data_IF_880070462572
#
_entry.id   IF_880070462572
#
_cell.length_a   1.000
_cell.length_b   1.000
_cell.length_c   1.000
_cell.angle_alpha   90.00
_cell.angle_beta   90.00
_cell.angle_gamma   90.00
#
_symmetry.space_group_name_H-M   'P 1'
#
loop_
_entity.id
_entity.type
_entity.pdbx_description
1 polymer ?
#
# COMPACT_ATOMS: atom_id res chain seq x y z
N UNK A 1 3.78 -18.22 -3.14
CA UNK A 1 3.09 -17.16 -1.90
C UNK A 1 4.16 -17.54 -0.62
N UNK A 2 4.72 -18.43 -0.32
CA UNK A 2 5.61 -19.01 0.80
C UNK A 2 6.95 -18.43 0.35
N UNK A 3 7.68 -18.49 -0.52
CA UNK A 3 8.79 -17.88 -0.87
C UNK A 3 8.88 -16.40 -0.60
N UNK A 4 7.36 -15.55 -1.15
CA UNK A 4 7.16 -13.88 -1.47
C UNK A 4 7.40 -13.90 0.67
N UNK A 5 6.35 -14.76 1.02
CA UNK A 5 6.43 -14.26 2.79
C UNK A 5 7.51 -14.67 3.48
N UNK A 6 8.56 -15.50 2.88
CA UNK A 6 10.16 -15.65 3.47
C UNK A 6 10.52 -14.29 3.37
N UNK A 7 10.63 -14.05 1.95
CA UNK A 7 11.42 -12.84 1.91
C UNK A 7 10.76 -11.23 2.82
N UNK A 8 9.55 -11.61 2.89
CA UNK A 8 9.05 -10.36 3.82
C UNK A 8 8.94 -10.42 5.47
N UNK A 9 9.32 -11.73 5.61
CA UNK A 9 9.97 -11.79 7.21
C UNK A 9 11.11 -11.43 7.25
N UNK A 10 12.19 -11.76 6.40
CA UNK A 10 13.32 -11.58 6.48
C UNK A 10 13.33 -10.43 6.39
N UNK A 11 12.99 -9.53 5.24
CA UNK A 11 13.39 -8.06 5.55
C UNK A 11 12.77 -6.94 6.46
N UNK A 12 11.39 -7.42 7.47
CA UNK A 12 11.23 -6.79 8.21
C UNK A 12 11.93 -7.81 10.08
N UNK A 13 12.89 -8.18 9.77
CA UNK A 13 13.34 -8.75 10.76
C UNK A 13 14.23 -7.94 11.79
N UNK A 14 14.56 -7.27 11.57
CA UNK A 14 14.41 -5.53 12.37
C UNK A 14 13.99 -5.43 13.08
N UNK A 15 12.53 -5.45 12.61
CA UNK A 15 11.24 -4.78 13.73
C UNK A 15 10.64 -6.05 14.16
N UNK A 16 11.12 -7.49 14.38
CA UNK A 16 10.30 -8.57 14.46
C UNK A 16 11.60 -8.85 15.79
N UNK A 17 12.25 -8.77 15.44
CA UNK A 17 13.53 -8.99 16.62
C UNK A 17 14.21 -8.29 17.59
N UNK A 18 13.14 -6.73 17.68
CA UNK A 18 13.44 -5.67 18.55
C UNK A 18 12.31 -6.24 19.52
N UNK A 19 13.05 -5.89 20.86
CA UNK A 19 12.56 -6.06 22.10
C UNK A 19 11.76 -4.93 22.50
N UNK A 20 12.73 -4.04 22.24
CA UNK A 20 12.27 -2.19 23.01
C UNK A 20 12.46 -1.58 21.95
N UNK A 21 11.03 -0.60 20.98
CA UNK A 21 11.14 0.04 19.94
C UNK A 21 10.97 1.28 20.51
N UNK A 22 11.17 1.63 22.02
CA UNK A 22 11.13 2.91 22.25
C UNK A 22 12.18 3.11 22.61
N UNK A 23 13.45 2.59 23.14
CA UNK A 23 14.58 2.85 23.72
C UNK A 23 15.82 3.74 22.22
N UNK A 24 14.90 3.12 20.97
CA UNK A 24 15.82 4.36 19.89
C UNK A 24 16.92 3.08 19.29
N UNK A 25 17.00 2.33 19.91
CA UNK A 25 18.06 1.05 19.12
C UNK A 25 17.61 0.24 18.80
N UNK A 26 17.95 -0.38 17.22
CA UNK A 26 17.32 -1.51 16.89
C UNK A 26 18.07 -2.64 16.24
N UNK A 27 18.18 -3.72 16.08
CA UNK A 27 18.98 -4.53 15.54
C UNK A 27 19.47 -4.39 14.32
N UNK A 28 20.31 -4.74 14.35
CA UNK A 28 21.28 -4.71 12.29
C UNK A 28 20.88 -6.11 11.93
N UNK A 29 20.15 -5.93 10.61
CA UNK A 29 19.83 -6.92 9.81
C UNK A 29 20.61 -8.14 9.42
N UNK A 30 22.10 -7.28 9.44
CA UNK A 30 23.30 -7.83 9.16
C UNK A 30 24.07 -9.47 10.11
N UNK A 31 23.26 -8.85 11.53
CA UNK A 31 23.79 -9.50 12.48
C UNK A 31 22.32 -10.17 12.57
N UNK A 32 21.53 -10.72 12.20
CA UNK A 32 20.16 -11.34 11.95
C UNK A 32 20.46 -12.56 11.46
N UNK A 33 20.36 -13.93 11.40
CA UNK A 33 20.98 -14.97 10.84
C UNK A 33 19.24 -15.97 10.24
N UNK A 34 19.42 -16.59 9.69
CA UNK A 34 18.58 -17.36 9.00
C UNK A 34 19.12 -18.74 8.37
N UNK A 35 18.67 -20.21 8.62
CA UNK A 35 19.52 -21.06 7.62
C UNK A 35 18.32 -21.35 6.47
N UNK A 36 19.22 -20.84 5.16
CA UNK A 36 18.58 -21.21 3.83
C UNK A 36 19.38 -22.34 3.33
N UNK A 37 18.82 -23.37 2.60
CA UNK A 37 19.47 -24.58 2.25
C UNK A 37 20.69 -25.02 3.18
N UNK A 38 20.86 -24.86 4.07
CA UNK A 38 21.73 -25.58 5.26
C UNK A 38 22.99 -24.43 4.93
N UNK A 39 22.89 -22.97 4.19
CA UNK A 39 23.62 -22.44 4.53
C UNK A 39 23.27 -21.07 5.33
N UNK A 40 24.09 -20.70 5.90
CA UNK A 40 23.86 -19.21 7.10
C UNK A 40 23.92 -18.01 6.49
N UNK A 41 22.34 -17.14 5.86
CA UNK A 41 22.33 -16.20 5.31
C UNK A 41 22.30 -14.69 6.45
N UNK A 42 22.59 -13.70 5.99
CA UNK A 42 22.32 -12.41 6.63
C UNK A 42 20.44 -12.12 6.14
N UNK A 43 19.85 -11.48 7.33
CA UNK A 43 18.57 -10.85 6.93
C UNK A 43 18.24 -10.66 5.10
N UNK A 44 19.64 -9.50 4.93
CA UNK A 44 19.78 -8.68 3.63
C UNK A 44 19.93 -10.36 2.27
N UNK A 45 20.91 -10.95 2.53
CA UNK A 45 20.73 -12.32 1.64
C UNK A 45 19.87 -13.01 1.58
N UNK A 46 19.47 -13.04 2.77
CA UNK A 46 17.85 -13.97 2.84
C UNK A 46 17.04 -13.33 1.85
N UNK A 47 16.49 -12.21 1.82
CA UNK A 47 15.64 -11.52 1.25
C UNK A 47 16.04 -11.67 -0.52
N UNK A 48 17.35 -11.55 -0.66
CA UNK A 48 18.09 -11.41 -2.19
C UNK A 48 17.44 -12.58 -2.53
N UNK A 49 18.31 -13.73 -1.83
CA UNK A 49 18.12 -15.21 -2.29
C UNK A 49 16.30 -15.45 -2.50
N UNK A 50 15.26 -15.59 -1.95
CA UNK A 50 13.73 -15.22 -1.94
C UNK A 50 13.26 -14.82 -3.03
N UNK A 51 13.87 -13.57 -3.29
CA UNK A 51 13.52 -12.60 -4.34
C UNK A 51 13.87 -13.38 -6.02
N UNK A 52 15.09 -13.89 -6.00
CA UNK A 52 15.59 -14.59 -7.07
C UNK A 52 15.38 -15.69 -7.32
N UNK A 53 14.45 -16.36 -6.24
CA UNK A 53 14.04 -17.61 -6.34
C UNK A 53 12.75 -17.14 -6.80
N UNK A 54 12.06 -16.58 -6.65
CA UNK A 54 10.76 -15.70 -7.65
C UNK A 54 10.69 -15.51 -8.84
N UNK A 55 11.68 -14.60 -9.71
CA UNK A 55 11.91 -14.62 -10.91
C UNK A 55 12.46 -16.22 -11.71
N UNK A 56 13.23 -16.89 -10.48
CA UNK A 56 13.32 -18.19 -10.95
C UNK A 56 12.08 -18.93 -11.58
N UNK A 57 10.76 -18.78 -10.38
CA UNK A 57 9.68 -19.34 -10.53
C UNK A 57 8.78 -18.26 -11.69
N UNK A 58 9.21 -17.95 -12.55
CA UNK A 58 9.00 -16.78 -14.20
C UNK A 58 8.18 -15.93 -13.63
N UNK A 59 7.89 -15.47 -12.20
CA UNK A 59 7.45 -14.26 -12.06
C UNK A 59 8.02 -12.76 -12.73
N UNK A 60 7.44 -11.63 -13.31
CA UNK A 60 7.66 -10.85 -13.80
C UNK A 60 6.65 -9.79 -13.70
N UNK A 61 7.22 -8.69 -13.97
CA UNK A 61 6.45 -7.48 -13.92
C UNK A 61 5.09 -7.72 -15.43
N UNK A 62 3.94 -6.95 -15.08
CA UNK A 62 3.17 -6.87 -16.44
C UNK A 62 3.36 -6.48 -17.14
N UNK A 63 3.58 -5.77 -18.32
CA UNK A 63 3.90 -4.72 -19.18
C UNK A 63 3.32 -3.87 -18.79
N UNK A 64 1.61 -3.85 -18.68
CA UNK A 64 0.79 -2.55 -18.43
C UNK A 64 0.14 -2.70 -16.77
N UNK A 65 0.89 -1.74 -16.21
CA UNK A 65 0.29 -1.85 -14.21
C UNK A 65 -1.10 -1.80 -14.16
N UNK A 66 -1.87 -1.56 -14.85
CA UNK A 66 -3.33 -1.77 -14.73
C UNK A 66 -3.57 -3.47 -14.49
N UNK A 67 -3.21 -4.26 -15.70
CA UNK A 67 -3.59 -5.31 -15.70
C UNK A 67 -3.57 -5.82 -14.35
N UNK A 68 -2.36 -6.01 -13.38
CA UNK A 68 -2.33 -6.35 -12.54
C UNK A 68 -4.00 -6.29 -11.55
N UNK A 69 -4.62 -5.51 -11.83
CA UNK A 69 -6.12 -5.28 -10.79
C UNK A 69 -7.15 -4.84 -11.98
N UNK A 70 -7.36 -5.37 -13.45
CA UNK A 70 -8.05 -5.21 -14.09
C UNK A 70 -9.31 -7.24 -13.55
N UNK A 71 -11.14 -6.42 -14.09
CA UNK A 71 -11.77 -7.68 -13.28
C UNK A 71 -11.23 -8.90 -13.32
N UNK A 72 -10.43 -9.53 -14.36
CA UNK A 72 -10.05 -10.41 -14.41
C UNK A 72 -8.57 -10.36 -14.75
N UNK A 73 -7.90 -10.64 -13.55
CA UNK A 73 -6.78 -10.29 -12.85
C UNK A 73 -5.84 -11.82 -12.60
N UNK A 74 -6.62 -12.96 -12.74
CA UNK A 74 -5.96 -14.63 -12.60
C UNK A 74 -4.90 -14.72 -12.95
N UNK A 75 -4.82 -14.29 -14.01
CA UNK A 75 -3.60 -14.65 -14.98
C UNK A 75 -2.54 -14.04 -15.24
N UNK A 76 -2.31 -12.69 -14.51
CA UNK A 76 -1.23 -11.65 -14.11
C UNK A 76 0.20 -12.91 -13.66
N UNK A 77 0.75 -12.23 -14.60
CA UNK A 77 2.30 -13.58 -14.67
C UNK A 77 3.00 -12.30 -13.24
N UNK A 78 2.56 -11.16 -12.73
CA UNK A 78 2.76 -10.33 -11.46
C UNK A 78 2.95 -10.54 -10.54
N UNK A 79 0.75 -11.41 -10.44
CA UNK A 79 0.29 -11.57 -9.15
C UNK A 79 0.82 -12.87 -8.45
N UNK A 80 1.35 -12.98 -7.28
CA UNK A 80 2.54 -13.69 -6.92
C UNK A 80 0.88 -14.41 -5.41
N UNK A 81 0.48 -13.86 -5.28
CA UNK A 81 -0.70 -14.35 -4.01
C UNK A 81 -2.29 -13.27 -4.45
N UNK A 82 -3.00 -14.06 -4.63
CA UNK A 82 -4.40 -13.01 -4.28
C UNK A 82 -5.40 -13.52 -3.19
N UNK A 83 -6.49 -12.93 -3.17
CA UNK A 83 -7.59 -13.49 -2.48
C UNK A 83 -8.49 -13.46 -3.63
N UNK A 84 -8.81 -15.25 -3.96
CA UNK A 84 -9.94 -15.25 -5.30
C UNK A 84 -11.04 -14.41 -4.70
N UNK A 85 -11.93 -13.95 -6.26
CA UNK A 85 -13.36 -13.67 -5.71
C UNK A 85 -13.63 -13.55 -7.02
N UNK A 86 -14.71 -13.79 -6.86
CA UNK A 86 -16.05 -14.32 -7.64
C UNK A 86 -17.29 -13.98 -7.50
N UNK A 87 -18.06 -12.97 -8.01
CA UNK A 87 -19.60 -12.74 -7.58
C UNK A 87 -20.99 -13.72 -7.35
N UNK A 88 -20.54 -14.82 -7.49
CA UNK A 88 -21.15 -16.30 -7.45
C UNK A 88 -20.91 -17.36 -6.84
N UNK A 89 -19.54 -17.54 -6.34
CA UNK A 89 -19.05 -18.90 -5.62
C UNK A 89 -18.43 -18.19 -4.22
N UNK A 90 -17.73 -17.40 -4.02
CA UNK A 90 -17.27 -16.75 -3.10
C UNK A 90 -18.21 -15.43 -2.68
N UNK A 91 -17.89 -15.74 -1.19
CA UNK A 91 -18.89 -14.44 -0.38
C UNK A 91 -17.49 -13.27 0.24
N UNK A 92 -16.66 -13.26 -0.15
CA UNK A 92 -15.29 -12.08 0.09
C UNK A 92 -16.31 -10.72 0.15
N UNK A 93 -15.45 -10.34 1.06
CA UNK A 93 -16.25 -8.86 0.98
C UNK A 93 -15.40 -7.89 1.27
N UNK A 94 -14.34 -7.40 -0.15
CA UNK A 94 -13.51 -6.25 0.42
C UNK A 94 -13.56 -4.94 0.15
N UNK A 95 -15.10 -4.35 0.26
CA UNK A 95 -15.49 -3.30 -0.40
C UNK A 95 -14.99 -2.07 0.24
N UNK A 96 -14.18 -1.93 1.07
CA UNK A 96 -14.09 -0.86 2.20
C UNK A 96 -13.28 -0.27 1.38
N UNK A 97 -12.34 -0.28 0.74
CA UNK A 97 -11.31 -0.01 -0.38
C UNK A 97 -11.63 0.56 -1.60
N UNK A 98 -12.74 0.07 -1.59
CA UNK A 98 -13.66 0.12 -3.62
C UNK A 98 -14.89 1.62 -3.28
N UNK A 99 -14.81 1.26 -1.85
CA UNK A 99 -16.24 2.33 -1.52
C UNK A 99 -15.85 3.55 -1.47
N UNK A 100 -14.75 4.36 -1.32
CA UNK A 100 -14.09 5.11 -1.14
C UNK A 100 -15.06 6.42 -1.50
N UNK A 101 -15.23 6.14 -2.75
CA UNK A 101 -16.50 6.93 -4.21
C UNK A 101 -17.23 7.66 -3.36
N UNK A 102 -17.90 8.57 -3.78
CA UNK A 102 -19.01 9.62 -3.10
C UNK A 102 -20.13 8.44 -3.34
N UNK A 103 -21.55 8.81 -2.96
CA UNK A 103 -22.67 8.05 -3.42
C UNK A 103 -23.24 8.37 -4.80
N UNK A 104 -23.29 9.19 -5.39
CA UNK A 104 -23.34 9.58 -6.67
C UNK A 104 -22.48 8.91 -7.65
N UNK A 105 -21.32 9.03 -7.65
CA UNK A 105 -20.41 8.33 -8.46
C UNK A 105 -20.07 6.78 -8.41
N UNK A 106 -20.51 6.29 -7.24
CA UNK A 106 -20.37 4.74 -6.99
C UNK A 106 -22.13 4.04 -8.04
N UNK A 107 -23.31 5.10 -7.83
CA UNK A 107 -24.87 5.09 -8.28
C UNK A 107 -25.14 5.05 -9.88
N UNK A 108 -23.61 5.94 -10.68
CA UNK A 108 -23.50 6.11 -11.83
C UNK A 108 -23.00 4.87 -12.74
N UNK A 109 -22.24 4.19 -11.72
CA UNK A 109 -21.38 2.70 -12.06
C UNK A 109 -22.75 1.43 -11.83
N UNK A 110 -23.43 1.53 -11.11
CA UNK A 110 -24.45 0.72 -10.80
C UNK A 110 -24.30 0.25 -9.27
N UNK A 111 -23.02 1.17 -8.58
CA UNK A 111 -22.88 0.49 -7.06
C UNK A 111 -22.91 1.34 -5.81
N UNK A 112 -22.48 0.87 -4.91
CA UNK A 112 -22.80 1.96 -3.80
C UNK A 112 -21.62 1.87 -3.05
N UNK A 113 -21.62 3.43 -3.07
CA UNK A 113 -20.43 4.47 -2.37
C UNK A 113 -20.59 4.10 -0.66
N UNK A 114 -19.38 4.75 -0.32
CA UNK A 114 -19.34 4.66 1.43
C UNK A 114 -18.86 6.33 1.93
N UNK A 115 -18.27 6.85 0.47
CA UNK A 115 -17.73 8.58 0.64
C UNK A 115 -16.25 8.36 1.60
N UNK A 116 -16.02 6.98 1.64
CA UNK A 116 -14.62 6.66 2.57
C UNK A 116 -13.23 7.27 2.11
N UNK A 117 -12.38 6.44 2.49
CA UNK A 117 -11.24 7.09 2.66
C UNK A 117 -10.65 7.84 1.46
N UNK A 118 -9.72 8.93 1.77
CA UNK A 118 -8.99 9.73 0.44
C UNK A 118 -7.39 9.43 0.70
N UNK A 119 -7.19 10.26 -0.30
CA UNK A 119 -5.53 10.27 -0.48
C UNK A 119 -5.55 11.43 0.51
N UNK A 120 -4.17 11.29 1.48
CA UNK A 120 -3.48 12.15 2.29
C UNK A 120 -2.79 12.99 1.22
N UNK A 121 -2.20 14.15 1.71
CA UNK A 121 -1.74 15.23 1.40
C UNK A 121 0.05 14.66 0.55
N UNK A 122 0.49 13.79 1.85
CA UNK A 122 1.64 13.12 1.21
C UNK A 122 2.21 12.16 -0.07
N UNK A 123 0.79 12.14 0.19
CA UNK A 123 0.34 10.88 -1.22
C UNK A 123 0.27 12.00 -2.37
N UNK A 124 0.14 12.82 -2.28
CA UNK A 124 -0.49 14.15 -3.53
C UNK A 124 1.16 14.36 -4.16
N UNK A 125 1.61 14.88 -3.08
CA UNK A 125 3.05 15.42 -2.77
C UNK A 125 4.02 14.14 -3.74
N UNK A 126 3.73 12.84 -2.85
CA UNK A 126 4.69 11.85 -3.54
C UNK A 126 4.31 11.61 -4.83
N UNK A 127 3.26 11.63 -5.20
CA UNK A 127 2.70 11.63 -6.85
C UNK A 127 2.93 12.74 -7.53
N UNK A 128 3.56 13.70 -7.12
CA UNK A 128 4.04 14.82 -7.55
C UNK A 128 2.50 15.83 -8.62
N UNK A 129 1.36 15.43 -7.68
CA UNK A 129 0.02 15.85 -8.38
C UNK A 129 -0.25 17.29 -8.49
N UNK A 130 -0.61 17.59 -10.38
CA UNK A 130 -0.82 19.13 -10.80
C UNK A 130 0.84 19.71 -10.69
N UNK A 131 1.76 18.65 -10.75
CA UNK A 131 3.27 19.28 -11.35
C UNK A 131 3.32 18.81 -12.96
N UNK A 132 4.61 19.12 -13.15
CA UNK A 132 5.20 18.82 -14.39
C UNK A 132 5.51 17.11 -14.19
N UNK A 133 5.67 16.77 -12.93
CA UNK A 133 6.82 15.62 -12.75
C UNK A 133 5.65 15.03 -12.21
N UNK A 134 4.42 14.90 -12.48
CA UNK A 134 3.02 14.07 -11.96
C UNK A 134 3.37 12.70 -12.42
N UNK A 135 3.60 11.98 -11.34
CA UNK A 135 4.15 10.28 -11.52
C UNK A 135 2.39 9.59 -12.84
N UNK A 136 2.69 9.17 -13.44
CA UNK A 136 1.82 8.43 -14.73
C UNK A 136 0.84 7.75 -13.37
N UNK A 137 1.15 6.73 -12.36
CA UNK A 137 0.49 5.68 -11.74
C UNK A 137 -0.67 6.88 -10.87
N UNK A 138 -0.63 8.03 -11.00
CA UNK A 138 -1.58 8.97 -10.25
C UNK A 138 -2.81 8.58 -11.04
N UNK A 139 -3.11 8.73 -11.98
CA UNK A 139 -4.52 8.98 -13.15
C UNK A 139 -4.86 7.44 -12.93
N UNK A 140 -3.96 6.31 -12.73
CA UNK A 140 -4.45 4.79 -12.90
C UNK A 140 -4.93 4.68 -10.85
N UNK A 141 -4.85 5.24 -9.56
CA UNK A 141 -4.79 4.84 -8.76
C UNK A 141 -5.71 6.09 -7.84
N UNK A 142 -6.38 6.83 -8.28
CA UNK A 142 -6.95 7.98 -8.17
C UNK A 142 -8.00 8.56 -8.82
N UNK A 143 -9.10 9.13 -8.44
CA UNK A 143 -9.99 9.90 -8.94
C UNK A 143 -9.85 10.92 -8.35
N UNK A 144 -9.70 11.82 -9.55
CA UNK A 144 -9.57 13.51 -8.72
C UNK A 144 -10.15 14.24 -9.47
N UNK A 145 -10.81 15.66 -9.14
CA UNK A 145 -11.23 16.32 -9.79
C UNK A 145 -12.69 15.92 -10.33
N UNK A 146 -13.09 16.81 -11.58
CA UNK A 146 -14.30 16.05 -11.88
C UNK A 146 -14.34 14.46 -12.75
N UNK A 147 -15.25 13.87 -12.12
CA UNK A 147 -15.61 12.47 -12.53
C UNK A 147 -16.91 12.15 -13.33
N UNK A 148 -16.39 11.08 -14.15
CA UNK A 148 -17.66 10.69 -15.27
C UNK A 148 -17.89 9.07 -15.06
N UNK A 149 -19.48 8.94 -15.64
CA UNK A 149 -19.90 7.62 -15.68
C UNK A 149 -18.58 6.59 -16.33
N UNK A 150 -19.11 5.65 -17.01
CA UNK A 150 -18.92 4.59 -17.68
C UNK A 150 -18.43 4.95 -19.05
N UNK A 151 -20.17 5.44 -19.58
CA UNK A 151 -20.19 6.45 -20.85
C UNK A 151 -19.48 7.39 -21.22
N UNK A 152 -18.86 8.28 -20.44
CA UNK A 152 -17.87 8.92 -20.23
C UNK A 152 -18.47 10.61 -20.00
N UNK A 153 -20.33 10.23 -19.37
CA UNK A 153 -20.99 11.61 -19.41
C UNK A 153 -20.28 12.06 -17.92
N UNK A 154 -20.24 13.76 -17.54
CA UNK A 154 -19.98 14.05 -16.22
C UNK A 154 -21.37 13.77 -15.21
N UNK A 155 -20.72 13.15 -14.17
CA UNK A 155 -21.43 12.95 -13.05
C UNK A 155 -22.13 14.20 -11.85
N UNK A 156 -23.32 14.02 -11.90
CA UNK A 156 -23.69 15.86 -11.00
C UNK A 156 -24.34 14.78 -9.13
N UNK A 157 -24.36 16.01 -8.62
CA UNK A 157 -24.57 15.70 -7.26
C UNK A 157 -26.54 15.95 -7.57
N UNK A 158 -27.20 15.49 -6.40
CA UNK A 158 -28.25 15.32 -6.59
C UNK A 158 -29.14 17.05 -6.77
N UNK A 159 -28.66 17.81 -6.22
CA UNK A 159 -28.73 19.55 -6.02
C UNK A 159 -28.07 19.79 -7.93
N UNK A 160 -27.77 19.19 -9.17
CA UNK A 160 -27.63 19.30 -10.16
C UNK A 160 -26.24 19.58 -10.16
N UNK A 161 -25.42 19.88 -8.82
CA UNK A 161 -23.99 20.37 -9.60
C UNK A 161 -23.17 19.71 -10.27
N UNK A 162 -21.96 20.11 -10.73
CA UNK A 162 -21.12 19.08 -11.14
C UNK A 162 -20.24 18.34 -9.79
N UNK A 163 -20.35 16.46 -9.99
CA UNK A 163 -19.57 16.33 -8.67
C UNK A 163 -18.01 16.40 -9.42
N UNK A 164 -17.01 17.18 -8.43
CA UNK A 164 -15.95 16.92 -8.62
C UNK A 164 -14.81 16.78 -7.07
N UNK A 165 -14.03 15.75 -7.43
CA UNK A 165 -13.49 15.99 -6.04
C UNK A 165 -12.27 16.72 -5.85
N UNK A 166 -11.74 17.24 -4.55
CA UNK A 166 -11.08 18.71 -4.23
C UNK A 166 -9.79 17.57 -3.69
N UNK A 167 -8.68 17.17 -4.29
CA UNK A 167 -7.84 17.14 -3.55
C UNK A 167 -6.59 16.95 -2.47
N UNK A 168 -6.65 18.12 -2.43
CA UNK A 168 -6.30 19.48 -2.00
C UNK A 168 -6.68 19.36 -0.60
N UNK A 169 -7.76 19.31 -0.51
CA UNK A 169 -8.85 19.99 0.16
C UNK A 169 -9.10 18.72 1.43
N UNK A 170 -8.05 18.32 1.98
CA UNK A 170 -7.57 17.69 3.20
C UNK A 170 -7.14 17.74 4.30
N UNK A 171 -8.04 17.43 5.51
CA UNK A 171 -7.74 17.80 6.84
C UNK A 171 -8.35 16.77 7.40
N UNK A 172 -7.76 17.05 9.18
CA UNK A 172 -8.35 15.78 10.18
C UNK A 172 -10.00 16.08 10.44
N UNK A 173 -10.37 17.42 10.06
CA UNK A 173 -11.65 17.75 10.65
C UNK A 173 -12.12 18.77 9.23
N UNK A 174 -13.54 18.14 8.76
CA UNK A 174 -13.84 18.77 7.45
C UNK A 174 -15.56 18.88 7.83
N UNK A 175 -15.78 18.90 9.21
CA UNK A 175 -17.20 18.69 9.33
C UNK A 175 -17.61 20.02 8.95
N UNK A 176 -18.91 20.13 8.50
CA UNK A 176 -19.70 21.68 8.28
C UNK A 176 -19.13 21.91 7.33
N UNK A 177 -18.12 21.92 6.58
CA UNK A 177 -17.24 22.53 4.93
C UNK A 177 -18.10 22.35 3.84
N UNK A 178 -17.89 22.86 2.95
CA UNK A 178 -18.67 22.67 1.91
C UNK A 178 -18.28 21.59 0.79
N UNK A 179 -17.04 21.06 1.26
CA UNK A 179 -16.26 20.12 0.31
C UNK A 179 -16.12 18.72 1.47
N UNK A 180 -17.22 18.50 2.58
CA UNK A 180 -17.11 17.67 3.23
C UNK A 180 -17.32 16.10 2.75
N UNK A 181 -18.14 16.06 2.01
CA UNK A 181 -18.44 14.97 0.69
C UNK A 181 -17.16 14.86 -0.40
N UNK A 182 -16.41 15.92 -0.93
CA UNK A 182 -15.59 15.83 -2.16
C UNK A 182 -14.53 15.80 -2.21
N UNK A 183 -13.92 16.17 -0.26
CA UNK A 183 -12.88 16.38 -0.22
C UNK A 183 -11.53 15.07 -0.56
N UNK A 184 -10.72 15.49 -0.91
CA UNK A 184 -9.37 14.48 -1.63
C UNK A 184 -9.90 13.41 -2.10
N UNK A 185 -8.69 13.36 -3.26
CA UNK A 185 -8.76 12.10 -4.23
C UNK A 185 -9.14 10.97 -3.71
N UNK A 186 -9.97 10.08 -4.96
CA UNK A 186 -10.78 8.78 -4.13
C UNK A 186 -9.78 7.42 -4.82
N UNK A 187 -9.81 6.24 -4.31
CA UNK A 187 -9.16 5.26 -4.60
C UNK A 187 -10.25 4.75 -5.98
N UNK A 188 -8.97 4.24 -7.29
CA UNK A 188 -9.67 4.33 -8.19
C UNK A 188 -8.89 2.63 -8.68
N UNK A 189 -7.90 2.52 -8.35
CA UNK A 189 -6.68 1.29 -8.77
C UNK A 189 -7.41 0.09 -9.19
N UNK A 190 -8.37 -0.01 -8.98
CA UNK A 190 -8.86 -1.35 -9.49
C UNK A 190 -9.99 -1.43 -10.40
N UNK A 191 -9.55 -1.94 -11.51
CA UNK A 191 -11.17 -1.39 -13.11
C UNK A 191 -12.55 -1.89 -12.00
N UNK A 192 -13.24 -0.93 -12.37
CA UNK A 192 -14.27 -1.19 -11.62
C UNK A 192 -15.22 -2.32 -12.37
N UNK A 193 -15.74 -3.23 -11.86
CA UNK A 193 -17.01 -4.28 -11.97
C UNK A 193 -18.32 -3.87 -12.13
N UNK A 194 -18.85 -3.56 -13.55
CA UNK A 194 -20.00 -3.07 -13.64
C UNK A 194 -21.44 -4.27 -13.15
N UNK A 195 -21.00 -5.54 -12.97
CA UNK A 195 -21.32 -6.89 -12.95
C UNK A 195 -21.42 -7.17 -11.48
N UNK A 196 -20.52 -6.47 -10.52
CA UNK A 196 -20.38 -6.64 -9.13
C UNK A 196 -22.07 -6.83 -8.83
N UNK A 197 -22.32 -7.83 -8.17
CA UNK A 197 -23.35 -8.05 -7.00
C UNK A 197 -23.28 -7.28 -5.54
N UNK A 198 -24.82 -7.63 -5.28
CA UNK A 198 -24.91 -7.11 -3.62
C UNK A 198 -23.76 -5.61 -3.30
N UNK A 199 -24.81 -4.47 -4.24
CA UNK A 199 -24.25 -3.11 -4.36
C UNK A 199 -22.29 -2.64 -4.30
N UNK A 200 -22.03 -3.78 -4.82
CA UNK A 200 -20.62 -3.93 -5.40
C UNK A 200 -19.61 -4.68 -4.51
N UNK A 201 -20.19 -5.52 -3.22
CA UNK A 201 -19.38 -5.81 -2.52
C UNK A 201 -18.76 -7.58 -3.05
N UNK A 202 -19.50 -8.27 -4.41
CA UNK A 202 -19.68 -8.94 -4.92
C UNK A 202 -18.97 -8.85 -6.52
N UNK A 203 -17.26 -8.48 -6.65
CA UNK A 203 -16.86 -8.71 -7.94
C UNK A 203 -16.10 -10.01 -8.02
N UNK A 204 -15.44 -9.46 -9.18
CA UNK A 204 -14.79 -10.66 -10.05
C UNK A 204 -13.22 -10.41 -9.81
N UNK A 205 -12.88 -8.64 -9.79
CA UNK A 205 -11.11 -8.53 -9.59
C UNK A 205 -10.84 -9.61 -8.16
N UNK A 206 -9.93 -10.39 -8.38
CA UNK A 206 -9.41 -11.07 -7.29
C UNK A 206 -8.53 -9.80 -6.39
N UNK A 207 -8.09 -9.68 -5.43
CA UNK A 207 -7.59 -8.76 -4.47
C UNK A 207 -6.25 -9.49 -4.31
N UNK A 208 -5.12 -8.08 -4.97
CA UNK A 208 -3.62 -9.01 -4.69
C UNK A 208 -3.16 -8.14 -3.46
N UNK A 209 -2.23 -9.24 -3.02
CA UNK A 209 -1.82 -9.21 -1.54
C UNK A 209 -0.37 -9.25 -1.92
N UNK A 210 -0.31 -10.32 -3.02
CA UNK A 210 1.52 -10.37 -3.09
C UNK A 210 2.04 -9.86 -4.62
N UNK A 211 2.48 -9.19 -5.19
CA UNK A 211 3.46 -9.48 -6.10
C UNK A 211 5.16 -9.07 -6.73
N UNK A 212 5.24 -9.35 -8.05
CA UNK A 212 6.49 -9.60 -8.37
C UNK A 212 7.12 -7.87 -7.90
N UNK A 213 6.52 -6.64 -8.42
CA UNK A 213 7.05 -5.79 -8.20
C UNK A 213 7.62 -5.04 -6.76
N UNK A 214 6.32 -5.48 -5.41
CA UNK A 214 7.08 -5.67 -4.04
C UNK A 214 8.39 -6.52 -4.00
N UNK A 215 8.42 -7.58 -4.91
CA UNK A 215 9.94 -8.20 -4.24
C UNK A 215 10.87 -7.64 -4.90
N UNK A 216 10.93 -6.94 -6.25
CA UNK A 216 11.86 -6.04 -6.43
C UNK A 216 12.15 -5.18 -5.87
N UNK A 217 11.16 -4.23 -5.09
CA UNK A 217 11.19 -3.21 -4.52
C UNK A 217 12.08 -3.83 -3.22
N UNK A 218 11.65 -4.74 -2.53
CA UNK A 218 12.45 -5.72 -1.06
C UNK A 218 13.73 -5.77 -1.82
N UNK A 219 14.21 -6.39 -2.64
CA UNK A 219 15.64 -6.83 -3.18
C UNK A 219 16.25 -5.56 -3.48
N UNK A 220 16.17 -4.86 -4.11
CA UNK A 220 16.94 -3.34 -4.00
C UNK A 220 16.78 -2.34 -3.02
N UNK A 221 16.01 -2.72 -1.54
CA UNK A 221 15.99 -1.91 -0.16
C UNK A 221 17.13 -3.23 0.23
N UNK A 222 16.89 -4.22 0.30
CA UNK A 222 17.47 -5.69 0.65
C UNK A 222 19.53 -5.32 0.19
N UNK A 223 19.66 -5.01 -1.22
CA UNK A 223 21.01 -4.62 -1.67
C UNK A 223 21.74 -3.62 -1.09
N UNK A 224 20.62 -2.18 -0.77
CA UNK A 224 21.31 -1.00 -0.18
C UNK A 224 21.38 -1.66 0.92
N UNK A 225 20.31 -1.63 1.70
CA UNK A 225 20.71 -2.05 3.49
C UNK A 225 22.25 -3.06 3.57
N UNK A 226 22.73 -3.56 2.46
CA UNK A 226 23.48 -4.39 2.49
C UNK A 226 24.87 -4.24 2.03
N UNK A 227 24.87 -2.54 1.29
CA UNK A 227 25.97 -1.94 1.16
C UNK A 227 26.33 -2.40 -0.42
N UNK A 228 24.96 -2.49 -1.16
CA UNK A 228 25.36 -3.25 -2.56
C UNK A 228 24.72 -1.98 -3.19
N UNK A 229 24.84 -2.39 -4.99
CA UNK A 229 23.86 -1.11 -5.58
C UNK A 229 22.17 -1.89 -5.61
N UNK A 230 21.50 -1.04 -5.67
CA UNK A 230 20.10 -1.69 -5.98
C UNK A 230 19.25 -0.90 -7.09
N UNK A 231 20.05 -0.13 -7.74
CA UNK A 231 19.64 0.35 -9.06
C UNK A 231 18.71 -0.09 -9.88
N UNK A 232 19.31 -1.64 -10.49
CA UNK A 232 18.82 -2.23 -11.36
C UNK A 232 17.13 -2.37 -10.95
N UNK A 233 16.73 -2.91 -9.95
CA UNK A 233 15.60 -3.77 -9.52
C UNK A 233 14.66 -2.41 -9.23
N UNK A 234 15.23 -1.11 -8.74
CA UNK A 234 14.85 -0.08 -8.75
C UNK A 234 14.03 0.25 -9.73
N UNK A 235 15.04 0.80 -10.95
CA UNK A 235 14.66 1.18 -12.12
C UNK A 235 13.71 -0.30 -12.86
N UNK A 236 13.31 -1.52 -13.05
CA UNK A 236 12.88 -1.76 -13.33
C UNK A 236 11.34 -1.66 -13.28
N UNK A 237 11.01 -1.49 -12.13
CA UNK A 237 9.87 -0.91 -11.31
C UNK A 237 9.17 0.38 -12.45
N UNK A 238 10.35 1.50 -12.15
CA UNK A 238 9.91 2.54 -12.60
C UNK A 238 9.94 2.36 -14.45
N UNK A 239 10.69 2.03 -14.92
CA UNK A 239 10.62 2.24 -16.56
C UNK A 239 9.61 1.67 -17.08
N UNK A 240 8.51 0.47 -16.04
CA UNK A 240 7.26 -0.05 -16.78
C UNK A 240 6.48 0.95 -16.74
N UNK A 241 6.40 2.15 -16.16
CA UNK A 241 5.75 3.33 -16.16
C UNK A 241 6.25 4.95 -16.95
N UNK A 242 7.42 4.35 -17.43
CA UNK A 242 8.14 5.50 -17.71
C UNK A 242 8.39 6.97 -17.14
N UNK A 243 8.51 6.29 -15.82
CA UNK A 243 8.96 7.16 -14.80
C UNK A 243 10.66 7.05 -14.98
N UNK A 244 11.06 8.27 -14.67
CA UNK A 244 12.71 8.70 -14.77
C UNK A 244 13.42 8.15 -13.85
N UNK A 245 14.44 7.21 -13.93
CA UNK A 245 15.08 6.70 -12.99
C UNK A 245 15.36 7.26 -12.11
N UNK A 246 15.91 6.54 -10.93
CA UNK A 246 16.74 6.91 -9.66
C UNK A 246 17.70 6.16 -9.23
N UNK A 247 18.62 6.82 -8.20
CA UNK A 247 19.34 5.97 -8.27
C UNK A 247 18.74 5.32 -6.28
N UNK A 248 19.21 4.30 -6.28
CA UNK A 248 18.48 3.28 -5.18
C UNK A 248 19.04 3.68 -3.90
N UNK A 249 18.51 4.68 -2.90
CA UNK A 249 18.55 5.10 -1.99
C UNK A 249 17.39 4.65 -0.99
N UNK A 250 18.12 4.26 0.27
CA UNK A 250 16.64 4.09 1.24
C UNK A 250 15.52 4.92 1.20
N UNK A 251 15.67 6.27 0.75
CA UNK A 251 14.76 7.17 0.54
C UNK A 251 14.22 7.40 -0.52
N UNK A 252 15.15 6.95 -1.69
CA UNK A 252 14.10 6.78 -3.37
C UNK A 252 13.02 5.54 -2.95
N UNK A 253 13.76 4.44 -2.56
CA UNK A 253 12.70 3.09 -2.40
C UNK A 253 11.56 3.29 -1.86
N UNK A 254 11.64 3.60 -0.28
CA UNK A 254 10.49 4.66 0.57
C UNK A 254 9.77 5.20 0.12
N UNK A 255 10.12 6.00 -0.93
CA UNK A 255 9.28 6.69 -2.07
C UNK A 255 8.56 6.29 -3.35
N UNK A 256 9.66 5.34 -3.83
CA UNK A 256 8.84 4.29 -4.72
C UNK A 256 7.88 3.52 -4.12
N UNK A 257 8.18 2.43 -3.33
CA UNK A 257 7.12 1.63 -2.40
C UNK A 257 5.58 2.63 -2.25
N UNK A 258 5.62 3.75 -2.05
CA UNK A 258 4.53 4.63 -1.82
C UNK A 258 3.80 4.94 -3.21
N UNK A 259 4.61 5.07 -3.85
CA UNK A 259 4.26 5.21 -5.51
C UNK A 259 3.10 3.51 -6.22
N UNK A 260 4.07 2.76 -5.89
CA UNK A 260 3.66 1.31 -6.36
C UNK A 260 2.93 0.94 -6.06
N UNK A 261 2.67 0.80 -4.18
CA UNK A 261 2.36 0.11 -3.54
C UNK A 261 0.82 0.75 -2.92
N UNK A 262 0.87 1.99 -4.01
CA UNK A 262 -0.62 2.64 -3.25
C UNK A 262 -1.78 1.82 -3.10
N UNK A 263 -2.87 1.98 -1.70
CA UNK A 263 -3.56 1.21 -1.99
C UNK A 263 -3.67 -0.46 -1.89
N UNK A 264 -2.65 -0.84 -1.57
CA UNK A 264 -2.08 -2.35 -0.66
C UNK A 264 -2.42 -2.83 0.67
N UNK A 265 -2.28 -1.40 1.14
CA UNK A 265 -2.06 -2.07 2.65
C UNK A 265 -0.73 -1.46 3.32
N UNK A 266 0.76 -1.86 2.08
CA UNK A 266 1.87 -2.16 2.62
C UNK A 266 2.89 -0.74 3.61
N UNK A 267 1.99 0.68 3.43
CA UNK A 267 2.70 1.94 3.57
C UNK A 267 2.78 1.85 5.08
N UNK A 268 2.17 1.30 6.36
CA UNK A 268 2.22 1.73 7.61
C UNK A 268 3.59 0.51 7.99
N UNK A 269 3.68 -0.55 7.26
CA UNK A 269 4.82 -1.21 7.64
C UNK A 269 6.34 -1.08 7.16
N UNK A 270 5.99 -0.28 6.19
CA UNK A 270 7.28 0.45 5.07
C UNK A 270 7.79 1.25 6.19
N UNK A 271 6.98 2.37 6.31
CA UNK A 271 6.87 3.61 7.75
C UNK A 271 8.01 2.88 8.95
N UNK A 272 7.04 2.02 9.69
CA UNK A 272 7.68 1.30 10.65
C UNK A 272 9.14 0.40 10.63
N UNK A 273 9.24 -0.11 9.96
CA UNK A 273 10.82 -0.60 8.82
C UNK A 273 11.81 0.85 9.10
N UNK A 274 11.60 1.60 8.18
CA UNK A 274 12.19 2.97 8.43
C UNK A 274 12.18 4.13 9.09
N UNK A 275 11.68 3.28 10.24
CA UNK A 275 11.73 4.34 11.20
C UNK A 275 10.83 5.61 11.16
N UNK A 276 10.13 5.91 10.00
CA UNK A 276 9.47 6.97 9.94
C UNK A 276 7.85 6.98 10.35
N UNK A 277 7.06 5.63 11.22
CA UNK A 277 5.74 5.96 11.37
C UNK A 277 5.39 6.93 12.64
N UNK A 278 6.00 7.45 13.73
CA UNK A 278 5.86 8.16 14.30
C UNK A 278 6.36 9.34 14.07
N UNK A 279 6.55 9.76 13.04
CA UNK A 279 6.99 11.43 12.44
C UNK A 279 5.92 12.29 12.56
N UNK A 280 5.77 13.51 12.52
CA UNK A 280 4.92 14.51 11.61
C UNK A 280 4.27 14.07 10.78
N UNK A 281 2.74 14.47 10.24
CA UNK A 281 2.45 14.31 9.35
C UNK A 281 2.08 15.80 8.20
N UNK A 282 1.73 16.21 7.47
CA UNK A 282 0.67 17.36 7.09
C UNK A 282 -0.58 17.57 7.28
N UNK A 283 -1.04 16.58 8.12
CA UNK A 283 -2.22 16.62 8.87
C UNK A 283 -2.14 16.85 10.08
N UNK A 284 -1.52 16.49 10.92
CA UNK A 284 -0.83 16.57 12.31
C UNK A 284 0.27 16.80 12.96
N UNK A 285 0.81 17.68 13.65
CA UNK A 285 1.96 17.71 14.35
C UNK A 285 2.19 16.23 15.04
N UNK A 286 3.66 15.29 14.95
CA UNK A 286 4.16 14.67 15.98
C UNK A 286 3.74 14.57 17.44
N UNK A 287 2.90 13.34 17.91
CA UNK A 287 2.08 13.88 19.07
C UNK A 287 3.86 13.55 20.45
N UNK A 288 3.65 14.45 21.48
CA UNK A 288 4.83 14.29 22.67
C UNK A 288 5.11 12.91 22.86
N UNK A 289 3.74 12.04 22.56
CA UNK A 289 4.19 10.58 23.22
C UNK A 289 4.79 9.59 21.98
N UNK A 290 4.89 10.13 20.65
CA UNK A 290 4.77 9.64 19.54
C UNK A 290 6.44 9.03 19.73
N UNK A 291 7.34 10.24 20.16
CA UNK A 291 8.83 10.24 19.68
C UNK A 291 9.21 9.08 20.60
N UNK A 292 8.83 8.42 21.55
CA UNK A 292 9.52 7.35 22.23
C UNK A 292 9.05 6.36 20.55
N UNK A 293 8.28 6.04 19.77
CA UNK A 293 8.12 5.22 18.99
C UNK A 293 7.30 4.08 19.83
N UNK A 294 6.31 4.29 20.82
CA UNK A 294 5.67 3.23 22.27
C UNK A 294 4.35 3.17 20.75
N UNK A 295 3.78 3.65 19.88
CA UNK A 295 2.84 3.72 19.29
C UNK A 295 3.22 2.62 17.96
N UNK A 296 4.80 2.01 17.51
CA UNK A 296 4.85 1.29 16.36
C UNK A 296 4.56 0.10 16.74
N UNK A 297 3.61 -0.33 18.03
CA UNK A 297 3.21 -1.65 17.85
C UNK A 297 1.82 -1.04 18.71
N UNK A 298 0.73 -1.98 18.64
CA UNK A 298 -0.33 -2.02 19.42
C UNK A 298 -0.45 -2.35 20.76
N UNK A 299 -0.91 -2.02 21.49
CA UNK A 299 -0.84 -2.34 23.02
C UNK A 299 -1.56 -4.34 23.06
N UNK A 300 -1.32 -4.72 24.28
CA UNK A 300 -2.23 -6.24 24.51
C UNK A 300 -3.27 -5.99 25.17
N UNK A 301 -3.97 -6.17 24.94
CA UNK A 301 -5.80 -5.96 25.19
C UNK A 301 -5.33 -6.25 26.70
N UNK A 302 -5.68 -5.48 27.74
CA UNK A 302 -5.88 -5.51 28.73
C UNK A 302 -6.86 -6.79 29.16
N UNK A 303 -7.90 -7.48 28.76
CA UNK A 303 -9.12 -8.04 28.65
C UNK A 303 -7.76 -10.17 28.68
N UNK A 304 -6.97 -9.42 27.90
CA UNK A 304 -5.87 -11.17 27.76
C UNK A 304 -5.28 -10.71 28.52
N UNK A 305 -4.35 -9.63 28.45
CA UNK A 305 -3.69 -9.75 29.88
C UNK A 305 -3.87 -10.70 31.14
N UNK A 306 -5.51 -9.85 31.74
CA UNK A 306 -6.27 -10.73 32.84
C UNK A 306 -6.04 -12.04 32.83
N UNK A 307 -6.70 -12.55 31.41
CA UNK A 307 -6.49 -13.91 31.25
C UNK A 307 -5.10 -14.94 31.22
N UNK A 308 -4.15 -13.88 31.15
CA UNK A 308 -2.77 -14.87 31.07
C UNK A 308 -1.55 -13.96 31.84
N UNK A 309 -1.45 -14.26 32.72
CA UNK A 309 -0.46 -13.44 33.67
C UNK A 309 0.84 -13.28 33.39
N UNK A 310 1.16 -14.33 32.31
CA UNK A 310 2.80 -14.52 32.02
C UNK A 310 2.75 -13.34 31.01
N UNK A 311 1.65 -12.46 30.45
CA UNK A 311 1.96 -11.54 29.08
C UNK A 311 2.16 -10.46 30.14
N UNK A 312 3.26 -9.70 29.46
CA UNK A 312 3.48 -8.17 30.08
C UNK A 312 3.14 -7.43 28.70
N UNK A 313 3.22 -6.46 29.11
CA UNK A 313 2.53 -5.24 28.50
C UNK A 313 3.75 -4.95 27.49
N UNK A 314 3.41 -4.47 26.30
CA UNK A 314 4.57 -4.17 25.43
C UNK A 314 5.22 -2.79 26.04
N UNK A 315 6.32 -2.01 25.75
CA UNK A 315 7.00 -1.01 26.08
C UNK A 315 6.21 0.09 25.89
N UNK A 316 6.05 1.03 26.46
CA UNK A 316 5.29 2.94 26.29
C UNK A 316 3.59 2.13 26.62
N UNK A 317 3.21 1.01 27.40
CA UNK A 317 1.45 0.79 27.64
C UNK A 317 1.46 0.67 29.10
#
# INVERSE_FOLDING_TARGET
MVTFLLAKLALNSEVYTDNDWTDGQRPDGKNIKFTVNGCELNAWETVIYYCDQLKTMGYKLEPEYETNFSIFNEPSVENVFTIPMNKTLYTNQMQYLFRSRHYNHAKAYGLSGENGPSATIEALEAFGYETAEQDPRFDICYFAGTVHDLKGNIIKLDNGTVLEYLPWKVSLDITDTPYEQTAGARMKKYEVDPTATKDGKLMENDIVLFRYADALLMKSEAKVRNGANGDEELNEVRSRVNASPRTATLENILAERQLELAWEGWRRQDLVRFGKFTRAYSSRPQLPDEASGYSTVFPIPEKIRVMNERLKQNPGY
#
